data_IF_163704347761
#
_entry.id   IF_163704347761
#
_cell.length_a   1.000
_cell.length_b   1.000
_cell.length_c   1.000
_cell.angle_alpha   90.00
_cell.angle_beta   90.00
_cell.angle_gamma   90.00
#
_symmetry.space_group_name_H-M   'P 1'
#
loop_
_entity.id
_entity.type
_entity.pdbx_description
1 polymer ?
#
# COMPACT_ATOMS: atom_id res chain seq x y z
N UNK A 1 -25.14 7.30 -4.79
CA UNK A 1 -23.92 7.24 -5.63
C UNK A 1 -23.80 5.77 -5.38
N UNK A 2 -23.23 5.23 -6.86
CA UNK A 2 -22.61 3.77 -7.30
C UNK A 2 -21.85 3.85 -7.61
N UNK A 3 -20.62 3.38 -6.76
CA UNK A 3 -19.30 3.44 -7.51
C UNK A 3 -18.93 1.80 -7.54
N UNK A 4 -18.18 1.22 -9.11
CA UNK A 4 -17.60 0.19 -9.62
C UNK A 4 -15.49 0.89 -9.23
N UNK A 5 -15.58 0.17 -8.15
CA UNK A 5 -14.39 -0.07 -8.19
C UNK A 5 -13.20 -1.14 -8.99
N UNK A 6 -12.81 -1.29 -9.59
CA UNK A 6 -11.99 -1.98 -10.55
C UNK A 6 -10.62 -2.13 -10.32
N UNK A 7 -10.06 -3.41 -9.68
CA UNK A 7 -8.64 -3.44 -9.74
C UNK A 7 -8.20 -4.63 -10.19
N UNK A 8 -6.84 -5.01 -10.37
CA UNK A 8 -6.56 -6.70 -11.05
C UNK A 8 -6.39 -7.66 -10.23
N UNK A 9 -6.31 -7.56 -9.08
CA UNK A 9 -5.82 -8.35 -7.85
C UNK A 9 -6.74 -8.41 -6.67
N UNK A 10 -7.78 -8.70 -5.63
CA UNK A 10 -8.16 -8.07 -4.11
C UNK A 10 -6.89 -9.45 -3.20
N UNK A 11 -5.81 -10.04 -3.40
CA UNK A 11 -5.28 -10.73 -2.65
C UNK A 11 -4.08 -9.63 -2.00
N UNK A 12 -3.80 -9.99 -1.11
CA UNK A 12 -3.15 -8.94 0.33
C UNK A 12 -1.89 -9.54 -0.25
N UNK A 13 -1.38 -10.52 -1.10
CA UNK A 13 -0.35 -10.90 -1.23
C UNK A 13 0.13 -9.86 -2.76
N UNK A 14 -0.81 -9.23 -3.53
CA UNK A 14 -0.66 -8.52 -4.47
C UNK A 14 -0.09 -7.17 -3.82
N UNK A 15 0.33 -6.99 -2.43
CA UNK A 15 1.24 -5.55 -1.85
C UNK A 15 -0.53 -4.83 -1.35
N UNK A 16 0.01 -3.80 -1.02
CA UNK A 16 -0.72 -2.18 -0.23
C UNK A 16 -2.22 -2.16 -1.03
N UNK A 17 -2.33 -2.29 -2.27
CA UNK A 17 -3.46 -2.11 -2.94
C UNK A 17 -4.71 -3.49 -2.90
N UNK A 18 -3.85 -4.39 -2.79
CA UNK A 18 -5.34 -5.60 -2.46
C UNK A 18 -5.52 -5.25 -0.87
N UNK A 19 -4.53 -4.85 -0.02
CA UNK A 19 -4.73 -4.64 1.12
C UNK A 19 -5.37 -3.58 1.56
N UNK A 20 -6.05 -2.40 0.77
CA UNK A 20 -6.73 -1.07 1.15
C UNK A 20 -7.85 -1.35 0.25
N UNK A 21 -8.30 -1.99 -0.86
CA UNK A 21 -9.34 -1.98 -1.92
C UNK A 21 -10.62 -2.35 -0.64
N UNK A 22 -10.26 -3.18 -0.01
CA UNK A 22 -11.81 -3.57 1.27
C UNK A 22 -12.25 -3.02 2.49
N UNK A 23 -11.30 -2.71 2.96
CA UNK A 23 -11.22 -1.62 4.31
C UNK A 23 -11.79 -0.33 3.39
N UNK A 24 -11.59 0.49 2.49
CA UNK A 24 -11.70 1.38 1.68
C UNK A 24 -13.11 1.30 1.28
N UNK A 25 -13.38 0.20 0.53
CA UNK A 25 -15.06 -0.20 0.54
C UNK A 25 -15.88 0.09 1.22
N UNK A 26 -15.24 -0.89 2.86
CA UNK A 26 -16.65 -0.83 3.64
C UNK A 26 -16.41 0.92 4.06
N UNK A 27 -15.65 1.17 4.28
CA UNK A 27 -15.50 3.14 4.55
C UNK A 27 -16.46 4.14 3.87
N UNK A 28 -16.54 3.71 2.24
CA UNK A 28 -17.72 3.98 1.61
C UNK A 28 -18.97 3.56 1.52
N UNK A 29 -18.81 2.16 2.19
CA UNK A 29 -20.33 2.03 2.58
C UNK A 29 -20.88 2.68 3.60
N UNK A 30 -20.38 2.45 4.65
CA UNK A 30 -20.62 3.15 6.18
C UNK A 30 -21.10 4.40 5.72
N UNK A 31 -20.25 5.44 4.58
CA UNK A 31 -20.66 6.96 4.20
C UNK A 31 -22.18 7.14 3.47
N UNK A 32 -22.57 5.67 3.39
CA UNK A 32 -23.72 5.95 2.49
C UNK A 32 -23.37 5.61 0.75
N UNK A 33 -22.18 5.14 0.24
CA UNK A 33 -21.67 4.69 -0.66
C UNK A 33 -21.90 3.34 -1.08
N UNK A 34 -22.73 3.42 -2.53
CA UNK A 34 -23.51 1.73 -2.84
C UNK A 34 -21.96 1.61 -3.60
N UNK A 35 -21.23 0.45 -3.40
CA UNK A 35 -19.72 0.38 -3.67
C UNK A 35 -19.94 -1.48 -4.22
N UNK A 36 -19.07 -1.64 -5.85
CA UNK A 36 -18.79 -3.26 -5.77
C UNK A 36 -17.58 -3.14 -6.73
N UNK A 37 -17.15 -4.71 -6.37
CA UNK A 37 -15.60 -4.43 -6.83
C UNK A 37 -15.56 -5.41 -7.93
N UNK A 38 -15.04 -5.24 -9.11
CA UNK A 38 -15.30 -5.77 -10.57
C UNK A 38 -13.42 -5.83 -10.32
N UNK A 39 -12.91 -7.90 -10.49
CA UNK A 39 -11.62 -7.96 -9.57
C UNK A 39 -11.21 -9.30 -10.93
N UNK A 40 -10.12 -9.26 -11.08
CA UNK A 40 -9.83 -11.05 -11.21
C UNK A 40 -9.45 -11.95 -10.42
N UNK A 41 -9.37 -13.21 -10.65
CA UNK A 41 -9.32 -14.34 -9.44
C UNK A 41 -7.29 -14.54 -9.25
N UNK A 42 -6.54 -13.33 -9.79
CA UNK A 42 -5.27 -13.42 -9.80
C UNK A 42 -4.85 -13.45 -8.21
N UNK A 43 -4.18 -14.75 -7.49
CA UNK A 43 -3.87 -15.01 -6.11
C UNK A 43 -4.70 -15.29 -5.34
N UNK A 44 -5.92 -15.91 -5.57
CA UNK A 44 -6.93 -16.18 -4.91
C UNK A 44 -7.36 -17.53 -5.17
N UNK A 45 -7.36 -18.23 -4.55
CA UNK A 45 -8.67 -19.66 -4.44
C UNK A 45 -9.75 -19.65 -4.61
N UNK A 46 -10.23 -21.23 -5.47
CA UNK A 46 -11.80 -21.17 -5.74
C UNK A 46 -12.60 -21.25 -4.57
N UNK A 47 -12.26 -21.66 -3.46
CA UNK A 47 -12.88 -21.54 -2.11
C UNK A 47 -12.89 -20.38 -1.64
N UNK A 48 -12.05 -19.48 -1.90
CA UNK A 48 -12.28 -18.14 -1.55
C UNK A 48 -13.38 -17.40 -2.34
N UNK A 49 -13.73 -17.22 -3.60
CA UNK A 49 -14.53 -16.89 -4.38
C UNK A 49 -15.32 -17.52 -5.39
N UNK A 50 -16.52 -17.37 -5.62
CA UNK A 50 -17.53 -17.55 -6.96
C UNK A 50 -16.71 -16.67 -8.25
N UNK A 51 -16.94 -17.52 -9.58
CA UNK A 51 -16.05 -17.04 -10.87
C UNK A 51 -17.76 -16.60 -11.49
N UNK A 52 -17.31 -15.10 -11.69
CA UNK A 52 -18.94 -14.88 -12.95
C UNK A 52 -19.71 -14.58 -12.55
N UNK A 53 -19.76 -14.62 -11.06
CA UNK A 53 -21.29 -14.36 -10.35
C UNK A 53 -20.79 -13.04 -8.76
N UNK A 54 -21.80 -12.28 -8.62
CA UNK A 54 -21.50 -11.27 -7.73
C UNK A 54 -21.99 -11.63 -6.27
N UNK A 55 -21.18 -11.77 -5.19
CA UNK A 55 -21.14 -12.04 -4.40
C UNK A 55 -20.56 -11.03 -3.15
N UNK A 56 -20.51 -11.91 -1.84
CA UNK A 56 -19.88 -11.02 -0.80
C UNK A 56 -18.78 -11.31 -0.54
N UNK A 57 -17.81 -10.32 -0.78
CA UNK A 57 -15.79 -10.75 -0.53
C UNK A 57 -15.56 -10.14 0.20
N UNK A 58 -15.33 -10.95 1.61
CA UNK A 58 -15.14 -10.01 3.21
C UNK A 58 -16.29 -8.90 3.61
N UNK A 59 -17.06 -8.85 2.96
CA UNK A 59 -18.76 -8.20 3.43
C UNK A 59 -18.55 -6.92 2.56
N UNK A 60 -17.85 -7.10 1.11
CA UNK A 60 -18.13 -6.16 0.48
C UNK A 60 -18.64 -6.89 -1.22
N UNK A 61 -19.60 -6.15 -1.66
CA UNK A 61 -20.07 -6.62 -2.97
C UNK A 61 -18.93 -7.07 -4.42
N UNK A 62 -18.70 -7.96 -4.79
CA UNK A 62 -17.59 -8.47 -5.91
C UNK A 62 -18.17 -9.46 -6.25
N UNK A 63 -17.02 -9.32 -8.05
CA UNK A 63 -17.30 -10.28 -9.03
C UNK A 63 -15.81 -10.91 -9.55
N UNK A 64 -15.81 -11.70 -9.24
CA UNK A 64 -14.37 -12.39 -10.11
C UNK A 64 -14.51 -12.68 -10.84
N UNK A 65 -13.30 -12.86 -12.23
CA UNK A 65 -13.42 -13.59 -13.64
C UNK A 65 -11.76 -13.72 -13.24
N UNK A 66 -11.78 -15.10 -14.39
CA UNK A 66 -10.71 -15.57 -14.89
C UNK A 66 -9.77 -14.32 -15.12
N UNK A 67 -8.58 -14.89 -14.78
CA UNK A 67 -7.36 -14.34 -15.21
C UNK A 67 -6.69 -15.72 -16.11
N UNK A 68 -6.18 -14.75 -17.53
CA UNK A 68 -5.29 -15.63 -18.35
C UNK A 68 -3.73 -14.90 -18.47
N UNK A 69 -3.46 -15.79 -19.10
CA UNK A 69 -1.87 -14.69 -19.41
C UNK A 69 -1.06 -13.99 -18.35
N UNK A 70 0.06 -14.58 -17.65
CA UNK A 70 1.10 -13.88 -17.19
C UNK A 70 0.56 -13.41 -15.84
N UNK A 71 1.01 -13.28 -15.04
CA UNK A 71 1.22 -12.62 -13.48
C UNK A 71 0.87 -11.04 -13.35
N UNK A 72 1.61 -10.44 -14.27
CA UNK A 72 1.66 -9.19 -14.28
C UNK A 72 0.75 -8.09 -15.32
N UNK A 73 0.16 -8.99 -16.21
CA UNK A 73 -0.66 -8.48 -17.31
C UNK A 73 -2.59 -8.67 -16.28
N UNK A 74 -2.86 -9.70 -16.67
CA UNK A 74 -3.37 -10.52 -15.91
C UNK A 74 -4.90 -9.88 -16.51
N UNK A 75 -4.29 -10.46 -17.93
CA UNK A 75 -5.35 -10.75 -18.93
C UNK A 75 -6.98 -11.25 -18.25
N UNK A 76 -8.17 -11.15 -18.78
CA UNK A 76 -9.28 -11.49 -18.41
C UNK A 76 -10.55 -10.94 -19.85
N UNK A 77 -11.03 -11.56 -21.06
CA UNK A 77 -11.60 -11.05 -22.07
C UNK A 77 -13.54 -10.96 -20.95
N UNK A 78 -13.84 -12.20 -20.27
CA UNK A 78 -14.91 -12.30 -19.58
C UNK A 78 -14.97 -10.56 -18.84
N UNK A 79 -14.03 -10.26 -17.97
CA UNK A 79 -14.02 -9.16 -16.99
C UNK A 79 -14.18 -7.53 -18.26
N UNK A 80 -13.43 -7.69 -19.42
CA UNK A 80 -13.57 -6.75 -19.95
C UNK A 80 -15.13 -7.05 -20.89
N UNK A 81 -16.05 -7.96 -20.97
CA UNK A 81 -16.87 -8.11 -21.50
C UNK A 81 -18.14 -7.53 -20.44
N UNK A 82 -18.15 -8.14 -19.49
CA UNK A 82 -18.73 -7.68 -18.01
C UNK A 82 -18.60 -6.49 -17.74
N UNK A 83 -17.88 -5.46 -17.79
CA UNK A 83 -17.23 -3.95 -17.73
C UNK A 83 -18.20 -3.21 -18.68
N UNK A 84 -18.04 -3.62 -20.13
CA UNK A 84 -18.21 -2.75 -20.98
C UNK A 84 -20.40 -3.00 -21.56
N UNK A 85 -21.10 -4.27 -20.61
CA UNK A 85 -22.34 -4.49 -20.51
C UNK A 85 -22.75 -3.51 -19.10
N UNK A 86 -21.89 -3.63 -18.09
CA UNK A 86 -22.86 -3.02 -16.74
C UNK A 86 -21.59 -1.85 -15.99
N UNK A 87 -20.91 -1.10 -16.72
CA UNK A 87 -20.56 -0.19 -16.13
C UNK A 87 -21.53 1.56 -16.38
N UNK A 88 -22.52 1.53 -17.35
CA UNK A 88 -23.80 2.13 -17.71
C UNK A 88 -24.48 2.15 -16.04
N UNK A 89 -24.40 1.04 -15.15
CA UNK A 89 -25.02 1.04 -14.13
C UNK A 89 -24.43 2.03 -12.65
N UNK A 90 -23.36 2.56 -12.97
CA UNK A 90 -22.46 2.92 -11.85
C UNK A 90 -22.51 4.94 -12.68
N UNK A 91 -22.43 5.07 -11.34
CA UNK A 91 -22.13 6.70 -11.54
C UNK A 91 -20.60 6.80 -11.69
N UNK A 92 -19.80 6.15 -11.00
CA UNK A 92 -18.53 6.39 -11.40
C UNK A 92 -17.90 5.36 -11.37
N UNK A 93 -16.78 4.60 -12.08
CA UNK A 93 -16.09 4.08 -11.81
C UNK A 93 -14.66 4.72 -11.27
N UNK A 94 -14.12 3.84 -10.15
CA UNK A 94 -12.64 3.75 -9.94
C UNK A 94 -11.69 2.96 -9.88
N UNK A 95 -10.67 3.22 -10.79
CA UNK A 95 -9.64 1.94 -11.76
C UNK A 95 -8.32 2.17 -10.64
N UNK A 96 -8.18 0.96 -10.10
CA UNK A 96 -6.55 0.91 -9.37
C UNK A 96 -5.22 0.31 -9.74
N UNK A 97 -4.93 0.92 -10.32
CA UNK A 97 -3.15 0.68 -11.36
C UNK A 97 -3.57 1.15 -12.86
N UNK A 98 -2.47 1.29 -13.41
CA UNK A 98 -2.27 1.52 -14.94
C UNK A 98 -1.87 0.55 -16.07
N UNK A 99 -1.12 -0.54 -15.46
CA UNK A 99 -0.27 -0.98 -16.55
C UNK A 99 -0.67 -2.92 -16.56
N UNK A 100 -2.10 -2.79 -16.57
CA UNK A 100 -2.93 -4.47 -16.42
C UNK A 100 -3.70 -4.36 -17.40
N UNK A 101 -4.51 -5.21 -18.00
CA UNK A 101 -5.61 -5.57 -18.84
C UNK A 101 -7.23 -4.95 -18.41
N UNK A 102 -7.12 -5.11 -17.04
CA UNK A 102 -8.48 -4.89 -16.05
C UNK A 102 -8.81 -3.11 -16.05
N UNK A 103 -7.60 -2.63 -15.90
CA UNK A 103 -7.80 -1.28 -15.69
C UNK A 103 -7.78 -0.39 -17.26
N UNK A 104 -7.16 -1.40 -18.07
CA UNK A 104 -7.68 -0.55 -19.55
C UNK A 104 -9.38 -1.26 -20.10
N UNK A 105 -9.26 -2.49 -19.88
CA UNK A 105 -10.85 -2.83 -20.26
C UNK A 105 -11.80 -1.74 -19.42
N UNK A 106 -11.70 -1.43 -18.26
CA UNK A 106 -12.65 -0.31 -17.50
C UNK A 106 -12.79 0.90 -18.17
N UNK A 107 -11.65 1.38 -18.44
CA UNK A 107 -11.44 2.94 -18.79
C UNK A 107 -12.08 2.71 -20.27
N UNK A 108 -11.82 1.95 -21.28
CA UNK A 108 -12.29 1.82 -22.77
C UNK A 108 -13.97 1.30 -22.59
N UNK A 109 -14.31 0.96 -20.86
CA UNK A 109 -15.83 0.91 -21.34
C UNK A 109 -16.26 2.37 -20.62
N UNK A 110 -15.97 2.65 -20.09
CA UNK A 110 -16.15 4.00 -19.43
C UNK A 110 -16.34 5.40 -20.66
N UNK A 111 -15.18 5.09 -21.68
CA UNK A 111 -15.22 6.25 -22.68
C UNK A 111 -16.42 5.79 -23.50
N UNK A 112 -16.78 4.31 -23.79
CA UNK A 112 -18.24 3.85 -24.15
C UNK A 112 -19.39 4.55 -24.12
N UNK A 113 -19.54 4.64 -22.74
CA UNK A 113 -20.49 4.44 -22.46
C UNK A 113 -20.90 5.94 -21.49
N UNK A 114 -19.83 6.84 -22.11
CA UNK A 114 -19.61 8.09 -21.08
C UNK A 114 -19.68 8.19 -19.61
N UNK A 115 -19.46 7.08 -19.12
CA UNK A 115 -19.07 7.06 -17.38
C UNK A 115 -18.18 7.48 -17.11
N UNK A 116 -18.59 8.60 -16.09
CA UNK A 116 -16.77 9.36 -15.37
C UNK A 116 -15.63 8.19 -14.88
N UNK A 117 -14.74 8.51 -14.36
CA UNK A 117 -13.96 7.91 -14.30
C UNK A 117 -12.49 8.61 -13.09
N UNK A 118 -12.38 7.67 -12.29
CA UNK A 118 -10.87 7.79 -11.73
C UNK A 118 -10.11 7.06 -12.05
N UNK A 119 -9.07 7.31 -11.97
CA UNK A 119 -7.35 6.44 -12.15
C UNK A 119 -6.52 6.69 -10.54
N UNK A 120 -6.32 5.82 -10.12
CA UNK A 120 -5.15 5.83 -8.70
C UNK A 120 -3.78 5.05 -9.44
N UNK A 121 -3.04 5.54 -9.66
CA UNK A 121 -1.74 5.11 -10.26
C UNK A 121 -0.98 4.12 -9.33
N UNK A 122 -1.23 4.38 -8.11
CA UNK A 122 -0.43 3.31 -7.37
C UNK A 122 0.98 3.32 -7.12
N UNK A 123 1.64 4.58 -7.04
CA UNK A 123 3.05 5.03 -7.15
C UNK A 123 3.79 3.94 -8.68
N UNK A 124 3.11 3.49 -9.67
CA UNK A 124 3.22 2.56 -11.09
C UNK A 124 3.86 3.80 -12.26
N UNK A 125 3.60 4.81 -11.83
CA UNK A 125 3.89 6.42 -12.93
C UNK A 125 4.94 6.98 -12.64
N UNK A 126 5.71 6.65 -11.29
CA UNK A 126 7.17 7.94 -11.00
C UNK A 126 8.34 7.20 -12.10
N UNK A 127 8.76 8.14 -12.37
CA UNK A 127 10.23 8.15 -13.15
C UNK A 127 10.85 6.79 -13.11
N UNK A 128 10.68 6.35 -11.83
CA UNK A 128 11.84 4.96 -11.64
C UNK A 128 11.49 3.85 -11.98
N UNK A 129 9.83 3.64 -11.20
CA UNK A 129 8.64 2.56 -12.40
C UNK A 129 8.70 2.31 -13.98
N UNK A 130 8.61 3.58 -14.20
CA UNK A 130 8.44 3.77 -16.17
C UNK A 130 10.33 3.04 -16.60
N UNK A 131 11.39 3.50 -16.04
CA UNK A 131 12.52 2.86 -16.78
C UNK A 131 12.61 1.38 -16.20
N UNK A 132 11.69 0.46 -15.48
CA UNK A 132 11.31 -0.88 -15.62
C UNK A 132 10.97 -1.41 -16.61
N UNK A 133 11.70 -2.34 -17.18
CA UNK A 133 11.09 -2.61 -18.62
C UNK A 133 10.46 -1.48 -19.97
N UNK A 134 11.81 -0.58 -20.47
CA UNK A 134 11.35 0.31 -20.69
C UNK A 134 10.59 0.53 -22.17
N UNK A 135 11.06 -0.42 -23.03
CA UNK A 135 10.23 -1.23 -24.20
C UNK A 135 8.98 -1.04 -24.07
N UNK A 136 8.68 -2.12 -22.76
CA UNK A 136 7.03 -2.59 -23.15
C UNK A 136 5.98 -1.46 -23.07
N UNK A 137 6.95 -0.56 -21.19
CA UNK A 137 5.83 0.28 -20.96
C UNK A 137 5.86 1.85 -21.74
N UNK A 138 6.78 1.99 -22.40
CA UNK A 138 6.50 3.20 -23.64
C UNK A 138 5.60 2.11 -24.87
N UNK A 139 5.69 1.38 -25.19
CA UNK A 139 4.72 0.98 -25.90
C UNK A 139 3.07 1.01 -25.17
N UNK A 140 3.11 0.58 -24.52
CA UNK A 140 2.13 0.22 -23.60
C UNK A 140 1.37 1.87 -23.35
N UNK A 141 2.31 2.30 -22.63
CA UNK A 141 2.09 4.32 -22.42
C UNK A 141 1.31 4.61 -23.84
N UNK A 142 2.51 4.54 -24.76
CA UNK A 142 1.57 5.64 -25.92
C UNK A 142 0.39 4.83 -26.45
N UNK A 143 0.22 3.78 -26.35
CA UNK A 143 -1.12 3.17 -27.11
C UNK A 143 -2.18 3.39 -26.13
N UNK A 144 -1.82 2.84 -25.08
CA UNK A 144 -3.15 2.99 -23.63
C UNK A 144 -3.49 3.79 -22.46
N UNK A 145 -2.07 3.54 -22.08
CA UNK A 145 -1.99 4.35 -20.45
C UNK A 145 -2.22 5.56 -20.63
N UNK A 146 -1.42 6.45 -21.67
CA UNK A 146 -1.74 8.05 -21.56
C UNK A 146 -2.74 8.50 -22.06
N UNK A 147 -3.78 7.87 -23.29
CA UNK A 147 -5.14 8.03 -23.11
C UNK A 147 -6.27 7.85 -21.88
N UNK A 148 -5.84 6.55 -21.43
CA UNK A 148 -6.46 6.39 -20.16
C UNK A 148 -6.38 7.65 -18.88
N UNK A 149 -5.48 8.24 -18.85
CA UNK A 149 -5.08 8.93 -17.57
C UNK A 149 -5.79 10.21 -18.06
N UNK A 150 -5.18 10.93 -19.51
CA UNK A 150 -5.45 12.04 -19.85
C UNK A 150 -7.11 12.15 -20.12
N UNK A 151 -7.93 10.93 -20.45
CA UNK A 151 -9.76 11.20 -19.85
C UNK A 151 -10.15 10.85 -19.21
N UNK A 152 -9.26 10.71 -18.16
CA UNK A 152 -9.65 10.47 -16.76
C UNK A 152 -10.18 12.02 -16.04
N UNK A 153 -11.20 11.53 -15.37
CA UNK A 153 -11.87 12.96 -14.99
C UNK A 153 -11.38 13.79 -13.68
N UNK A 154 -10.67 12.51 -12.83
CA UNK A 154 -9.57 12.85 -11.74
C UNK A 154 -8.27 11.81 -11.70
N UNK A 155 -7.33 11.74 -11.33
CA UNK A 155 -6.38 11.27 -10.96
C UNK A 155 -5.98 11.31 -10.04
N UNK A 156 -6.14 10.11 -8.88
CA UNK A 156 -6.07 10.61 -7.80
C UNK A 156 -4.55 9.56 -6.94
N UNK A 157 -4.18 10.43 -6.20
CA UNK A 157 -2.32 9.93 -5.73
C UNK A 157 -2.68 9.98 -4.29
N UNK A 158 -2.10 8.99 -3.94
CA UNK A 158 -1.79 9.03 -2.34
C UNK A 158 -1.12 9.82 -1.81
N UNK A 159 -0.40 10.68 -1.96
CA UNK A 159 0.30 11.65 -1.56
C UNK A 159 0.97 12.72 -2.33
N UNK A 160 1.68 14.28 -2.04
CA UNK A 160 1.91 15.21 -2.74
C UNK A 160 3.17 15.02 -3.25
N UNK A 161 3.88 13.61 -2.90
CA UNK A 161 5.38 13.50 -3.61
C UNK A 161 5.17 12.07 -4.92
N UNK A 162 4.08 11.71 -4.67
CA UNK A 162 3.49 11.11 -5.53
C UNK A 162 2.90 11.82 -7.16
N UNK A 163 2.28 12.56 -6.45
CA UNK A 163 1.49 13.80 -7.37
C UNK A 163 2.45 14.58 -8.27
N UNK A 164 3.26 15.17 -7.63
CA UNK A 164 4.12 16.15 -7.90
C UNK A 164 5.17 15.06 -8.89
N UNK A 165 6.00 14.25 -8.29
CA UNK A 165 6.76 13.37 -8.91
C UNK A 165 6.15 12.78 -10.78
N UNK A 166 4.75 12.47 -10.74
CA UNK A 166 3.77 12.31 -11.77
C UNK A 166 3.19 13.46 -12.66
N UNK A 167 3.05 14.53 -11.93
CA UNK A 167 2.42 15.39 -13.04
C UNK A 167 3.50 16.11 -13.88
N UNK A 168 4.99 16.51 -13.02
CA UNK A 168 6.09 16.76 -13.69
C UNK A 168 6.62 16.20 -14.70
N UNK A 169 6.42 14.68 -14.87
CA UNK A 169 6.99 14.03 -15.68
C UNK A 169 6.00 13.52 -16.89
N UNK A 170 4.50 13.47 -16.83
CA UNK A 170 3.54 13.28 -17.92
C UNK A 170 2.84 14.21 -18.24
N UNK A 171 3.11 15.65 -17.39
CA UNK A 171 2.17 16.56 -17.53
C UNK A 171 0.41 16.53 -17.67
N UNK A 172 0.31 16.43 -16.88
CA UNK A 172 -0.74 16.27 -16.06
C UNK A 172 -1.07 16.94 -14.72
N UNK A 173 -2.88 17.15 -14.87
CA UNK A 173 -3.35 18.63 -13.92
C UNK A 173 -4.33 18.42 -13.72
N UNK A 174 -5.08 16.95 -13.45
CA UNK A 174 -6.44 16.75 -12.83
C UNK A 174 -5.90 15.95 -11.41
N UNK A 175 -5.36 16.15 -10.81
CA UNK A 175 -4.53 14.97 -9.77
C UNK A 175 -5.31 15.71 -8.56
N UNK A 176 -5.62 14.77 -7.34
CA UNK A 176 -6.28 14.70 -6.22
C UNK A 176 -5.65 13.98 -5.64
N UNK A 177 -5.05 14.38 -4.16
CA UNK A 177 -4.18 13.60 -3.24
C UNK A 177 -5.93 13.39 -1.94
N UNK A 178 -5.52 11.80 -2.11
CA UNK A 178 -6.31 11.27 -1.01
C UNK A 178 -5.53 10.48 -0.15
N UNK A 179 -4.64 10.58 0.90
CA UNK A 179 -3.97 9.11 1.48
C UNK A 179 -4.82 7.56 1.25
N UNK A 180 -4.08 7.05 1.95
CA UNK A 180 -4.61 5.65 2.24
C UNK A 180 -5.26 5.86 3.60
N UNK A 181 -6.14 4.67 3.64
CA UNK A 181 -6.86 4.81 5.33
C UNK A 181 -6.63 3.97 5.92
N UNK A 182 -6.02 3.97 7.36
CA UNK A 182 -5.75 2.69 7.92
C UNK A 182 -6.79 2.05 8.79
N UNK A 183 -6.98 1.22 9.50
CA UNK A 183 -7.71 0.55 10.28
C UNK A 183 -6.80 0.58 11.85
N UNK A 184 -7.94 1.61 12.66
CA UNK A 184 -7.25 1.66 13.70
C UNK A 184 -7.52 0.83 15.06
N UNK A 185 -8.23 -0.23 14.48
CA UNK A 185 -8.65 -1.35 15.26
C UNK A 185 -7.75 -2.30 15.33
N UNK A 186 -6.46 -2.10 15.17
CA UNK A 186 -5.57 -3.07 14.97
C UNK A 186 -4.45 -3.71 16.08
N UNK A 187 -5.12 -2.98 17.39
CA UNK A 187 -4.59 -2.77 18.56
C UNK A 187 -5.79 -3.57 19.89
N UNK A 188 -6.56 -3.50 18.80
CA UNK A 188 -8.33 -4.03 19.76
C UNK A 188 -8.27 -5.29 19.90
N UNK A 189 -7.14 -6.15 19.22
CA UNK A 189 -6.92 -7.82 19.16
C UNK A 189 -5.71 -7.82 19.07
N UNK A 190 -4.43 -7.57 20.08
CA UNK A 190 -3.09 -7.79 20.00
C UNK A 190 -3.35 -9.00 20.66
N UNK A 191 -2.87 -10.14 20.38
CA UNK A 191 -2.25 -11.32 21.25
C UNK A 191 -2.07 -11.17 22.57
N UNK A 192 -2.32 -11.18 23.65
CA UNK A 192 -2.20 -10.81 25.03
C UNK A 192 -0.87 -11.26 25.09
N UNK A 193 0.13 -10.69 25.79
CA UNK A 193 1.80 -10.92 25.60
C UNK A 193 1.93 -12.26 26.28
N UNK A 194 1.06 -13.07 26.89
CA UNK A 194 0.89 -14.29 27.21
C UNK A 194 0.92 -15.16 25.68
N UNK A 195 -0.20 -14.87 24.86
CA UNK A 195 -0.55 -15.55 23.84
C UNK A 195 0.32 -15.33 23.10
N UNK A 196 0.68 -14.53 23.07
CA UNK A 196 1.88 -14.23 22.02
C UNK A 196 3.19 -14.52 22.01
N UNK A 197 3.59 -14.71 24.11
CA UNK A 197 4.78 -15.57 24.08
C UNK A 197 4.86 -16.72 23.91
N UNK A 198 3.47 -17.60 23.49
CA UNK A 198 3.16 -18.99 23.20
C UNK A 198 3.38 -18.99 21.51
N UNK A 199 3.07 -18.12 21.09
CA UNK A 199 2.67 -18.22 19.22
C UNK A 199 4.32 -17.83 18.73
N UNK A 200 4.73 -16.89 19.58
CA UNK A 200 6.25 -16.37 18.89
C UNK A 200 7.43 -16.35 19.77
N UNK A 201 7.54 -17.44 20.52
CA UNK A 201 8.54 -17.62 21.81
C UNK A 201 9.86 -16.74 21.45
N UNK A 202 10.69 -16.82 20.19
CA UNK A 202 11.86 -16.08 20.29
C UNK A 202 11.73 -14.75 20.05
N UNK A 203 10.30 -14.36 19.36
CA UNK A 203 10.22 -12.56 19.56
C UNK A 203 10.01 -11.77 20.84
N UNK A 204 9.43 -12.87 22.06
CA UNK A 204 8.79 -12.75 23.08
C UNK A 204 9.57 -12.00 23.94
N UNK A 205 10.81 -13.14 24.40
CA UNK A 205 11.89 -12.57 24.99
C UNK A 205 12.81 -11.61 24.29
N UNK A 206 12.37 -10.90 23.56
CA UNK A 206 13.91 -10.06 22.98
C UNK A 206 13.08 -8.56 22.34
N UNK A 207 13.95 -7.48 23.08
CA UNK A 207 13.21 -5.77 22.11
C UNK A 207 13.63 -6.23 20.32
N UNK A 208 12.32 -6.19 19.54
CA UNK A 208 12.86 -6.19 18.15
C UNK A 208 12.70 -5.15 17.47
N UNK A 209 13.70 -4.94 16.45
CA UNK A 209 13.47 -4.12 15.24
C UNK A 209 12.96 -4.82 14.00
N UNK A 210 11.28 -4.37 13.48
CA UNK A 210 10.37 -5.32 12.88
C UNK A 210 10.74 -4.49 10.84
N UNK A 211 11.03 -5.17 10.30
CA UNK A 211 10.66 -4.62 8.76
C UNK A 211 9.54 -5.94 8.72
N UNK A 212 8.60 -4.78 7.59
CA UNK A 212 7.15 -5.73 7.34
C UNK A 212 7.27 -5.06 6.34
N UNK A 213 7.23 -6.17 5.12
CA UNK A 213 7.27 -5.52 3.42
C UNK A 213 7.74 -6.49 2.79
N UNK A 214 7.40 -6.65 1.65
CA UNK A 214 8.39 -7.36 0.38
C UNK A 214 10.13 -7.29 0.35
N UNK A 215 10.75 -8.37 0.90
CA UNK A 215 12.24 -8.27 1.00
C UNK A 215 12.77 -8.17 -0.59
N UNK A 216 12.66 -7.15 -0.80
CA UNK A 216 13.41 -6.37 -2.13
C UNK A 216 14.08 -5.45 -1.95
N UNK A 217 15.33 -5.38 -2.98
CA UNK A 217 16.35 -4.30 -2.76
C UNK A 217 16.09 -2.81 -2.72
N UNK A 218 15.17 -2.41 -3.37
CA UNK A 218 14.19 -1.21 -3.19
C UNK A 218 14.06 -0.67 -1.73
N UNK A 219 14.22 -1.90 -1.00
CA UNK A 219 13.62 -1.57 0.49
C UNK A 219 14.99 -1.12 1.49
N UNK A 220 15.98 -1.29 1.12
CA UNK A 220 17.46 -0.98 1.91
C UNK A 220 17.41 -1.66 2.77
N UNK A 221 17.00 -3.33 2.73
CA UNK A 221 17.69 -4.08 3.48
C UNK A 221 18.98 -4.41 4.11
N UNK A 222 19.97 -4.49 3.26
CA UNK A 222 20.97 -5.01 3.05
C UNK A 222 21.72 -4.09 3.84
N UNK A 223 21.69 -2.47 4.07
CA UNK A 223 22.35 -1.68 4.40
C UNK A 223 21.89 -1.41 5.72
N UNK A 224 20.57 -1.77 6.23
CA UNK A 224 19.71 -2.11 7.31
C UNK A 224 20.73 -2.83 8.44
N UNK A 225 20.41 -4.15 7.59
CA UNK A 225 21.06 -5.52 7.93
C UNK A 225 22.66 -5.10 8.56
N UNK A 226 23.16 -4.23 8.02
CA UNK A 226 24.71 -3.89 7.74
C UNK A 226 25.12 -3.01 9.21
N UNK A 227 23.74 -2.07 9.05
CA UNK A 227 24.19 -1.06 9.91
C UNK A 227 23.67 -1.65 11.68
N UNK A 228 22.23 -2.75 11.42
CA UNK A 228 21.77 -3.05 12.62
C UNK A 228 23.39 -4.08 13.41
N UNK A 229 23.77 -5.28 12.57
CA UNK A 229 25.01 -5.68 13.04
C UNK A 229 26.07 -5.02 13.22
N UNK A 230 26.30 -4.07 12.72
CA UNK A 230 27.72 -3.25 14.26
C UNK A 230 27.18 -3.26 14.62
N UNK A 231 25.48 -2.64 15.40
CA UNK A 231 25.41 -2.14 16.70
C UNK A 231 25.47 -3.13 17.92
N UNK A 232 24.76 -4.67 17.58
CA UNK A 232 24.48 -5.70 17.97
C UNK A 232 26.03 -6.45 18.82
N UNK A 233 26.86 -5.85 18.06
CA UNK A 233 27.94 -6.24 18.32
C UNK A 233 28.93 -5.63 19.74
N UNK A 234 28.06 -4.39 20.35
CA UNK A 234 28.08 -3.96 21.24
C UNK A 234 27.14 -4.49 22.39
N UNK A 235 27.42 -4.56 23.77
CA UNK A 235 27.14 -5.54 24.80
C UNK A 235 25.65 -4.92 25.17
N UNK A 236 25.37 -3.43 24.98
CA UNK A 236 24.53 -2.55 25.31
C UNK A 236 23.31 -2.83 24.43
N UNK A 237 23.70 -3.14 23.17
CA UNK A 237 22.51 -3.60 22.02
C UNK A 237 22.34 -5.87 21.98
N UNK A 238 23.02 -5.94 22.57
CA UNK A 238 23.61 -7.62 22.26
C UNK A 238 21.88 -8.53 22.38
N UNK A 239 20.76 -7.57 23.02
CA UNK A 239 19.72 -8.59 23.63
C UNK A 239 18.99 -7.99 22.18
N UNK A 240 18.81 -7.48 21.33
CA UNK A 240 18.40 -6.48 20.28
C UNK A 240 17.99 -7.59 19.19
N UNK A 241 16.85 -7.69 18.22
CA UNK A 241 16.70 -8.63 17.53
C UNK A 241 16.20 -7.86 16.17
N UNK A 242 16.68 -8.10 15.02
CA UNK A 242 16.04 -7.72 13.71
C UNK A 242 15.51 -8.76 12.94
N UNK A 243 14.14 -8.60 12.54
CA UNK A 243 13.20 -9.24 12.57
C UNK A 243 12.62 -8.49 10.52
N UNK A 244 12.99 -9.81 9.81
CA UNK A 244 12.49 -9.60 8.17
C UNK A 244 11.55 -10.11 8.16
N UNK A 245 10.26 -10.02 8.52
CA UNK A 245 8.87 -10.43 8.27
C UNK A 245 8.41 -10.21 7.03
N UNK A 246 8.20 -11.11 6.06
CA UNK A 246 7.95 -10.63 4.44
C UNK A 246 8.37 -12.08 3.13
N UNK A 247 8.24 -12.11 2.40
CA UNK A 247 8.78 -12.80 1.28
C UNK A 247 9.57 -12.02 -0.02
N UNK A 248 10.22 -12.38 -0.53
CA UNK A 248 10.97 -11.61 -2.01
C UNK A 248 11.44 -12.64 -2.60
N UNK A 249 12.59 -11.95 -3.68
CA UNK A 249 13.48 -13.53 -4.76
C UNK A 249 13.92 -13.92 -3.74
N UNK A 250 14.05 -15.17 -4.22
CA UNK A 250 14.38 -16.08 -3.03
C UNK A 250 16.45 -16.03 -3.36
N UNK A 251 16.80 -15.65 -4.50
CA UNK A 251 18.34 -15.06 -4.19
C UNK A 251 18.92 -13.24 -3.01
N UNK A 252 17.73 -13.32 -3.07
CA UNK A 252 18.02 -11.55 -2.36
C UNK A 252 17.96 -12.00 -1.08
N UNK A 253 16.47 -12.75 -0.55
CA UNK A 253 16.63 -13.52 0.63
C UNK A 253 17.73 -14.34 1.18
N UNK A 254 18.13 -15.02 0.05
CA UNK A 254 19.34 -16.01 0.56
C UNK A 254 20.35 -15.20 0.79
N UNK A 255 20.97 -13.98 0.03
CA UNK A 255 21.90 -13.01 0.21
C UNK A 255 21.92 -12.63 1.85
N UNK A 256 20.91 -11.97 2.21
CA UNK A 256 20.24 -11.48 3.91
C UNK A 256 20.94 -12.34 4.36
N UNK A 257 20.29 -13.68 4.51
CA UNK A 257 20.34 -14.59 5.56
C UNK A 257 22.14 -14.86 5.41
N UNK A 258 23.01 -15.08 4.19
CA UNK A 258 24.26 -15.45 4.52
C UNK A 258 25.38 -14.31 4.83
N UNK A 259 24.55 -12.99 4.53
CA UNK A 259 25.59 -11.89 4.99
C UNK A 259 24.87 -11.80 6.48
N UNK A 260 23.66 -12.11 7.29
CA UNK A 260 23.76 -12.25 8.57
C UNK A 260 24.74 -13.35 9.06
N UNK A 261 24.88 -14.00 8.46
CA UNK A 261 25.79 -15.43 9.20
C UNK A 261 27.13 -15.09 9.02
N UNK A 262 27.34 -14.55 8.19
CA UNK A 262 28.92 -13.90 8.09
C UNK A 262 29.45 -12.80 8.83
N UNK A 263 28.32 -12.12 9.32
CA UNK A 263 29.08 -11.68 10.29
C UNK A 263 28.58 -11.76 11.75
N UNK A 264 28.17 -12.96 11.92
CA UNK A 264 28.07 -13.79 13.47
C UNK A 264 26.79 -13.12 13.96
N UNK A 265 25.40 -12.98 13.06
CA UNK A 265 24.00 -12.28 13.59
C UNK A 265 23.04 -13.40 13.15
N UNK A 266 23.35 -14.67 13.16
CA UNK A 266 22.64 -16.34 13.42
C UNK A 266 21.79 -15.69 13.99
N UNK A 267 21.93 -15.09 15.70
CA UNK A 267 21.04 -15.19 16.71
C UNK A 267 20.27 -13.79 17.13
N UNK A 268 20.78 -12.76 15.92
CA UNK A 268 20.16 -11.55 16.28
C UNK A 268 19.55 -11.48 15.47
N UNK A 269 19.23 -12.00 14.01
CA UNK A 269 18.40 -11.89 12.76
C UNK A 269 17.59 -13.42 12.38
N UNK A 270 16.11 -12.97 12.28
CA UNK A 270 15.22 -13.72 12.11
C UNK A 270 14.09 -13.45 10.69
N UNK A 271 13.95 -14.32 10.13
CA UNK A 271 13.06 -14.45 9.17
C UNK A 271 11.93 -15.48 8.95
N UNK A 272 10.57 -14.59 9.59
CA UNK A 272 9.61 -15.34 9.90
C UNK A 272 8.44 -16.05 8.80
N UNK A 273 9.34 -15.31 7.47
CA UNK A 273 8.35 -15.43 6.15
C UNK A 273 7.11 -14.49 6.20
N UNK A 274 6.35 -14.79 4.90
CA UNK A 274 5.17 -14.63 5.38
C UNK A 274 4.15 -14.32 6.25
N UNK A 275 3.47 -12.90 7.07
CA UNK A 275 2.87 -12.93 7.87
C UNK A 275 1.65 -11.70 7.72
N UNK A 276 0.19 -12.73 7.89
CA UNK A 276 -0.99 -11.89 7.63
C UNK A 276 -1.79 -12.22 8.74
N UNK A 277 -2.97 -11.56 8.96
CA UNK A 277 -3.95 -11.36 9.87
C UNK A 277 -3.45 -11.00 11.21
N UNK A 278 -4.21 -12.23 12.12
CA UNK A 278 -3.63 -11.57 13.74
C UNK A 278 -2.20 -12.04 13.85
N UNK A 279 -1.67 -13.07 12.61
CA UNK A 279 -0.36 -13.35 13.40
C UNK A 279 0.63 -12.11 13.08
N UNK A 280 0.06 -11.07 11.65
CA UNK A 280 1.17 -9.82 11.57
C UNK A 280 0.62 -8.76 12.40
N UNK A 281 -0.75 -8.97 13.05
CA UNK A 281 -0.75 -7.39 13.73
C UNK A 281 -0.54 -7.98 15.21
N UNK A 282 -0.04 -9.04 15.54
CA UNK A 282 0.31 -9.59 16.86
C UNK A 282 2.22 -8.81 16.87
N UNK A 283 2.75 -9.45 15.98
CA UNK A 283 4.08 -8.92 15.33
C UNK A 283 4.73 -7.96 15.40
N UNK A 284 3.69 -7.10 14.64
CA UNK A 284 3.57 -5.57 14.50
C UNK A 284 3.54 -4.45 15.96
N UNK A 285 2.19 -5.18 17.01
CA UNK A 285 1.89 -3.99 17.94
C UNK A 285 3.37 -4.73 19.20
N UNK A 286 3.55 -5.58 18.58
CA UNK A 286 4.66 -6.05 20.13
C UNK A 286 6.14 -5.64 19.58
N UNK A 287 6.24 -4.70 18.59
CA UNK A 287 7.86 -4.72 18.06
C UNK A 287 8.03 -3.13 19.03
N UNK A 288 9.59 -2.52 19.01
CA UNK A 288 10.27 -1.95 19.87
C UNK A 288 9.95 -0.88 18.70
N UNK A 289 10.47 -0.93 17.21
CA UNK A 289 10.64 -0.25 16.51
C UNK A 289 9.83 -0.59 15.01
N UNK A 290 9.21 0.24 14.14
CA UNK A 290 9.60 -0.39 12.68
C UNK A 290 10.62 0.08 11.66
N UNK A 291 11.17 -0.48 11.11
CA UNK A 291 11.94 0.22 10.20
C UNK A 291 11.95 -0.03 8.60
N UNK A 292 12.08 0.76 8.08
CA UNK A 292 11.44 1.07 6.30
C UNK A 292 12.08 2.18 5.56
N UNK A 293 13.62 1.71 5.56
CA UNK A 293 14.76 2.89 5.11
C UNK A 293 14.37 2.51 3.34
N UNK A 294 13.33 2.95 2.73
CA UNK A 294 12.94 2.23 1.34
C UNK A 294 13.72 3.75 0.82
N UNK A 295 14.19 2.99 -0.71
CA UNK A 295 15.04 3.92 -1.22
C UNK A 295 13.75 4.19 -2.41
N UNK A 296 12.74 3.64 -1.95
CA UNK A 296 11.72 3.80 -2.38
C UNK A 296 9.63 3.51 -1.85
N UNK A 297 9.02 4.25 -1.81
CA UNK A 297 8.03 3.86 -1.18
C UNK A 297 6.92 4.51 -2.07
N UNK A 298 5.28 4.17 -1.98
CA UNK A 298 4.60 4.76 -2.81
C UNK A 298 3.67 5.06 -1.84
N UNK A 299 3.38 4.42 -0.78
CA UNK A 299 2.47 5.23 0.96
C UNK A 299 3.30 4.84 2.44
N UNK A 300 3.75 3.44 1.97
CA UNK A 300 3.89 2.62 3.32
C UNK A 300 3.07 2.36 4.56
N UNK A 301 1.87 1.50 3.89
CA UNK A 301 0.78 1.66 4.83
C UNK A 301 1.41 0.66 6.31
N UNK A 302 2.54 -0.11 6.45
CA UNK A 302 2.98 -0.84 7.43
C UNK A 302 3.25 0.31 8.58
N UNK A 303 3.87 1.36 7.75
CA UNK A 303 4.21 2.82 8.71
C UNK A 303 3.32 3.20 9.54
N UNK A 304 2.04 3.32 8.73
CA UNK A 304 1.02 3.54 8.85
C UNK A 304 0.49 2.77 10.15
N UNK A 305 0.00 1.38 10.27
CA UNK A 305 0.33 0.11 11.16
C UNK A 305 0.98 0.57 12.27
N UNK A 306 2.03 0.90 11.98
CA UNK A 306 3.05 0.53 13.48
C UNK A 306 2.60 1.81 14.38
N UNK A 307 2.59 2.88 13.86
CA UNK A 307 1.73 4.04 14.42
C UNK A 307 0.68 3.73 15.09
N UNK A 308 -0.21 3.20 14.11
CA UNK A 308 -1.33 3.17 15.18
C UNK A 308 -1.27 2.02 15.84
N UNK A 309 -0.50 1.05 15.77
CA UNK A 309 -0.09 0.45 17.28
C UNK A 309 0.79 0.83 18.29
N UNK A 310 0.71 2.29 17.76
CA UNK A 310 1.70 3.01 19.06
C UNK A 310 3.40 2.32 18.77
N UNK A 311 3.50 2.33 18.05
CA UNK A 311 5.14 1.52 17.85
C UNK A 311 5.29 2.66 16.49
N UNK A 312 7.11 3.31 17.42
CA UNK A 312 7.90 4.34 16.48
C UNK A 312 8.25 4.15 15.45
N UNK A 313 8.47 4.01 14.25
CA UNK A 313 9.09 4.02 13.18
C UNK A 313 10.74 5.23 12.49
N UNK A 314 11.69 4.18 12.12
CA UNK A 314 12.09 4.61 11.08
C UNK A 314 12.10 4.24 9.82
N UNK A 315 12.51 5.40 9.24
CA UNK A 315 11.96 5.62 7.54
C UNK A 315 12.80 6.37 7.30
N UNK A 316 13.24 6.36 5.43
CA UNK A 316 14.13 7.16 4.79
C UNK A 316 13.37 8.20 4.57
N UNK A 317 13.48 9.15 3.83
CA UNK A 317 13.25 10.21 3.37
C UNK A 317 12.13 10.22 1.72
N UNK A 318 12.33 9.03 1.31
CA UNK A 318 11.71 8.92 -0.07
C UNK A 318 10.52 7.75 0.87
N UNK A 319 10.25 7.91 2.29
CA UNK A 319 8.40 7.13 2.29
C UNK A 319 8.10 8.26 2.01
N UNK A 320 6.81 8.68 1.65
CA UNK A 320 5.72 9.91 1.25
C UNK A 320 5.54 10.25 2.72
N UNK A 321 5.25 9.80 4.01
CA UNK A 321 4.84 10.02 4.63
C UNK A 321 6.16 11.02 6.07
N UNK A 322 7.17 10.81 5.15
CA UNK A 322 8.80 11.27 6.09
C UNK A 322 8.27 12.48 6.75
N UNK A 323 8.13 13.60 5.98
CA UNK A 323 7.68 14.93 6.56
C UNK A 323 6.51 14.61 7.73
N UNK A 324 5.60 13.83 7.82
CA UNK A 324 4.61 14.15 8.62
C UNK A 324 4.64 13.34 9.49
N UNK A 325 5.63 12.22 9.65
CA UNK A 325 6.04 11.90 11.15
C UNK A 325 7.09 12.67 11.47
N UNK A 326 8.25 13.14 10.86
CA UNK A 326 9.30 14.06 11.72
C UNK A 326 8.43 15.52 12.56
N UNK A 327 7.55 16.19 11.64
CA UNK A 327 6.32 17.26 12.10
C UNK A 327 6.34 16.29 13.33
N UNK A 328 5.15 15.36 13.45
CA UNK A 328 4.57 15.15 14.23
C UNK A 328 5.50 14.30 15.65
N UNK A 329 7.13 14.30 15.18
CA UNK A 329 7.93 14.02 16.22
C UNK A 329 7.57 11.82 16.65
N UNK A 330 6.78 11.08 15.51
CA UNK A 330 6.67 9.77 15.62
C UNK A 330 7.32 8.74 14.97
N UNK A 331 8.74 9.45 14.93
CA UNK A 331 9.82 8.76 14.40
C UNK A 331 11.03 9.23 14.39
N UNK A 332 11.81 8.55 13.60
CA UNK A 332 13.16 8.81 12.92
C UNK A 332 13.35 8.65 11.68
N UNK A 333 13.80 10.16 10.96
CA UNK A 333 14.18 9.94 9.54
C UNK A 333 15.71 10.14 8.86
N UNK A 334 15.91 9.02 8.11
CA UNK A 334 17.94 8.53 8.41
C UNK A 334 17.40 8.39 6.64
N UNK A 335 19.08 8.80 5.95
CA UNK A 335 19.01 8.49 4.79
C UNK A 335 19.65 7.03 4.38
N UNK A 336 19.10 6.17 3.16
CA UNK A 336 19.74 4.71 3.31
C UNK A 336 21.10 4.73 2.86
N UNK A 337 22.01 4.96 4.22
CA UNK A 337 23.21 4.76 4.23
C UNK A 337 23.53 4.26 5.56
N UNK A 338 24.74 3.51 5.72
CA UNK A 338 24.98 2.38 6.44
C UNK A 338 25.11 3.36 7.74
N UNK A 339 26.03 4.58 7.67
CA UNK A 339 26.45 5.18 8.78
C UNK A 339 25.17 5.79 9.31
N UNK A 340 24.68 6.69 8.50
CA UNK A 340 23.37 7.77 8.98
C UNK A 340 22.06 6.84 9.36
N UNK A 341 21.86 5.24 8.72
CA UNK A 341 20.93 4.38 9.74
C UNK A 341 21.23 3.63 11.06
N UNK A 342 22.65 3.21 11.14
CA UNK A 342 23.15 2.95 12.71
C UNK A 342 23.36 4.26 13.41
N UNK A 343 23.60 5.29 13.18
CA UNK A 343 23.48 6.63 14.14
C UNK A 343 21.73 6.68 14.65
N UNK A 344 20.63 6.72 13.72
CA UNK A 344 19.43 6.32 13.98
C UNK A 344 18.66 5.47 14.61
N UNK A 345 18.93 4.03 13.82
CA UNK A 345 18.77 3.03 15.27
C UNK A 345 19.42 3.43 16.28
N UNK A 346 20.63 3.60 16.77
CA UNK A 346 21.22 3.80 17.93
C UNK A 346 20.96 4.45 18.85
N UNK A 347 20.20 5.72 18.18
CA UNK A 347 19.38 6.53 18.95
C UNK A 347 17.76 6.09 19.66
N UNK A 348 17.43 5.24 18.72
CA UNK A 348 16.21 4.50 19.11
C UNK A 348 15.87 3.31 19.52
N UNK A 349 16.95 2.51 19.28
CA UNK A 349 17.48 1.29 20.85
C UNK A 349 17.98 2.11 22.10
N UNK A 350 18.46 2.85 22.68
CA UNK A 350 18.68 3.75 23.27
C UNK A 350 17.45 4.17 24.36
N UNK A 351 16.96 4.56 23.98
CA UNK A 351 15.86 4.75 24.66
C UNK A 351 14.24 4.39 25.06
N UNK A 352 13.76 3.54 26.10
CA UNK A 352 12.44 3.00 26.05
C UNK A 352 11.26 4.41 26.40
N UNK A 353 12.01 5.23 27.16
CA UNK A 353 11.17 6.24 27.13
C UNK A 353 10.89 7.46 25.99
N UNK A 354 11.70 7.53 25.02
CA UNK A 354 11.68 8.13 23.70
C UNK A 354 11.09 7.43 22.72
N UNK A 355 11.21 5.99 22.55
CA UNK A 355 10.15 5.58 21.53
C UNK A 355 8.65 5.49 22.45
N UNK A 356 8.59 5.22 24.10
CA UNK A 356 7.29 5.16 24.16
C UNK A 356 6.54 7.09 24.06
N UNK A 357 7.62 8.08 23.99
CA UNK A 357 6.96 8.98 23.46
C UNK A 357 6.42 9.38 21.63
N UNK A 358 7.23 8.62 21.05
CA UNK A 358 7.28 8.80 19.74
C UNK A 358 5.76 7.55 19.57
N UNK A 359 5.98 6.43 20.23
CA UNK A 359 4.52 5.84 20.40
C UNK A 359 3.36 6.52 19.53
N UNK A 360 3.40 7.49 21.26
CA UNK A 360 2.09 8.42 21.41
C UNK A 360 1.79 9.38 19.96
N UNK A 361 3.02 9.73 19.85
CA UNK A 361 2.63 10.87 18.62
C UNK A 361 2.40 9.81 17.27
N UNK A 362 3.04 9.10 17.24
CA UNK A 362 2.69 8.05 16.48
C UNK A 362 1.29 7.59 16.29
N UNK A 363 0.20 7.34 17.34
CA UNK A 363 -1.43 6.61 17.47
C UNK A 363 -1.60 8.50 16.50
N UNK A 364 -1.55 9.34 17.43
CA UNK A 364 -2.23 10.83 17.22
C UNK A 364 -2.23 10.98 15.64
N UNK A 365 -0.75 10.81 15.45
CA UNK A 365 -0.82 11.20 13.82
C UNK A 365 -1.59 9.89 13.06
N UNK A 366 -1.55 8.87 13.03
CA UNK A 366 -2.33 7.94 12.70
C UNK A 366 -3.70 8.01 12.58
N UNK A 367 -4.42 8.57 13.22
CA UNK A 367 -5.69 8.77 13.41
C UNK A 367 -6.40 9.73 12.69
N UNK A 368 -5.59 10.36 12.23
CA UNK A 368 -5.98 11.91 10.50
C UNK A 368 -6.27 10.70 9.52
N UNK A 369 -5.48 9.18 9.24
CA UNK A 369 -5.68 8.82 8.38
C UNK A 369 -6.64 7.11 8.38
N UNK A 370 -7.38 7.32 8.99
CA UNK A 370 -8.41 6.28 9.58
C UNK A 370 -9.43 6.21 8.89
N UNK A 371 -10.05 5.14 8.02
CA UNK A 371 -10.77 4.63 7.26
C UNK A 371 -11.96 5.86 7.37
N UNK A 372 -12.85 6.16 7.91
CA UNK A 372 -14.09 7.04 8.06
C UNK A 372 -13.43 7.86 7.45
N UNK A 373 -12.55 8.91 7.67
CA UNK A 373 -11.96 10.10 7.60
C UNK A 373 -11.53 9.78 5.61
N UNK A 374 -10.72 9.37 5.71
CA UNK A 374 -10.54 9.28 4.34
C UNK A 374 -11.84 8.94 3.08
N UNK A 375 -12.70 8.34 3.82
CA UNK A 375 -13.65 7.70 2.69
C UNK A 375 -14.94 9.12 2.53
N UNK A 376 -14.36 9.86 3.52
CA UNK A 376 -15.42 11.01 3.39
C UNK A 376 -14.54 11.74 2.12
N UNK A 377 -13.49 11.65 2.49
CA UNK A 377 -12.40 12.82 1.48
C UNK A 377 -13.16 12.07 0.06
N UNK A 378 -13.09 11.18 -0.46
CA UNK A 378 -13.09 10.32 -1.44
C UNK A 378 -14.46 10.62 -1.86
N UNK A 379 -15.52 10.55 -1.37
CA UNK A 379 -17.18 11.01 -1.13
C UNK A 379 -17.07 12.34 -1.82
N UNK A 380 -16.35 13.44 -1.53
CA UNK A 380 -15.91 14.60 -1.56
C UNK A 380 -15.17 14.55 -2.87
N UNK A 381 -14.35 13.81 -3.49
CA UNK A 381 -13.48 13.92 -4.31
C UNK A 381 -15.04 13.33 -5.67
N UNK A 382 -15.54 12.42 -5.63
CA UNK A 382 -16.52 12.04 -6.19
C UNK A 382 -17.86 12.86 -6.49
N UNK A 383 -18.21 13.33 -5.71
CA UNK A 383 -19.24 14.17 -5.97
C UNK A 383 -18.82 15.44 -6.74
N UNK A 384 -17.50 16.20 -6.88
CA UNK A 384 -17.26 17.04 -7.17
C UNK A 384 -16.96 16.71 -8.57
N UNK A 385 -16.49 15.41 -8.85
CA UNK A 385 -16.35 15.21 -10.33
C UNK A 385 -17.90 15.13 -11.12
N UNK A 386 -18.93 14.11 -9.75
CA UNK A 386 -20.08 14.63 -10.66
C UNK A 386 -20.91 16.02 -11.27
N UNK A 387 -20.79 16.88 -10.15
CA UNK A 387 -21.47 18.34 -10.49
C UNK A 387 -20.18 18.46 -11.23
N UNK A 388 -19.04 18.74 -11.88
CA UNK A 388 -18.30 18.96 -13.17
C UNK A 388 -19.27 18.84 -14.29
N UNK A 389 -19.21 17.42 -14.37
CA UNK A 389 -20.06 16.62 -15.00
C UNK A 389 -21.08 17.31 -15.42
N UNK A 390 -22.26 17.39 -14.64
CA UNK A 390 -23.39 18.04 -15.09
C UNK A 390 -23.46 19.48 -14.97
N UNK A 391 -22.56 20.16 -14.94
CA UNK A 391 -22.26 21.30 -15.16
C UNK A 391 -22.12 21.03 -17.00
N UNK A 392 -21.14 20.66 -17.72
CA UNK A 392 -20.54 20.54 -18.42
C UNK A 392 -21.34 20.49 -19.45
N UNK A 393 -22.09 19.00 -19.28
CA UNK A 393 -23.77 19.00 -20.48
C UNK A 393 -24.51 19.58 -20.18
N UNK A 394 -24.84 20.64 -19.05
CA UNK A 394 -25.81 21.85 -19.67
C UNK A 394 -25.09 22.50 -20.09
N UNK A 395 -23.60 23.38 -20.23
CA UNK A 395 -23.68 24.54 -21.13
C UNK A 395 -23.43 23.56 -22.37
N UNK A 396 -23.36 22.35 -22.91
CA UNK A 396 -23.33 22.26 -24.15
C UNK A 396 -25.07 22.03 -24.64
N UNK A 397 -26.05 21.69 -23.73
CA UNK A 397 -27.09 22.11 -24.03
C UNK A 397 -27.80 23.33 -24.39
N UNK A 398 -27.29 24.13 -23.31
CA UNK A 398 -27.64 25.82 -23.61
C UNK A 398 -26.76 26.57 -24.98
N UNK A 399 -25.93 25.50 -25.45
CA UNK A 399 -25.74 26.08 -26.55
C UNK A 399 -25.77 25.25 -28.20
N UNK A 400 -26.32 24.20 -27.88
CA UNK A 400 -27.20 23.72 -28.69
C UNK A 400 -28.44 24.07 -29.41
#
# INVERSE_FOLDING_TARGET
MRVLHVIPSVSERSGGPGQAIIPMCRALQEQGTEVMIASTNAGLTDDQISIGTAAKYKGVPAIFFPAHLGDSFKYSKPLAVWLNANVKDFDIVHIHAVFNHACLAAARACRNHLVPYVVRPLGTLDPWSMKQKPLRKAMYWHFTARRMLRDAGIVHYTSRAEQQATEQSLNLDRGRVVPLGIDLQIDSVPLDRKDFAQAFPELAKHLYVLVLSRLQPTKGLDVLLAAFLTLVKREEFAAWRLVFAGEGPEDYVMALKKESETQGGENAVLFPGWLEGESKNAVLCHASLLALPSYRESFGLCVMEALACGVPVLVSPQVPLADEIETAGAGWISAVEKASLQAALEQALRSDVERAKRGVAGRELSSRFAWPHIARQLTVVYSQLLAERAQSESQVIAHA
#
